data_IF_203764538921
#
_entry.id   IF_203764538921
#
_cell.length_a   1.000
_cell.length_b   1.000
_cell.length_c   1.000
_cell.angle_alpha   90.00
_cell.angle_beta   90.00
_cell.angle_gamma   90.00
#
_symmetry.space_group_name_H-M   'P 1'
#
loop_
_entity.id
_entity.type
_entity.pdbx_description
1 polymer ?
#
# COMPACT_ATOMS: atom_id res chain seq x y z
N UNK A 1 6.56 14.73 10.44
CA UNK A 1 6.87 14.03 9.28
C UNK A 1 7.19 12.09 9.38
N UNK A 2 7.10 12.22 8.17
CA UNK A 2 6.41 10.31 8.15
C UNK A 2 7.62 9.60 8.00
N UNK A 3 8.88 10.09 7.58
CA UNK A 3 9.90 9.43 7.86
C UNK A 3 10.35 9.12 9.28
N UNK A 4 10.51 10.36 10.31
CA UNK A 4 10.28 9.93 11.38
C UNK A 4 9.76 9.19 11.99
N UNK A 5 8.17 9.38 11.75
CA UNK A 5 7.35 8.30 12.33
C UNK A 5 7.41 7.14 12.09
N UNK A 6 7.54 6.60 11.01
CA UNK A 6 8.33 5.28 10.63
C UNK A 6 9.98 4.81 11.40
N UNK A 7 10.41 5.64 11.45
CA UNK A 7 11.78 5.44 12.34
C UNK A 7 11.64 5.06 14.29
N UNK A 8 10.85 6.02 14.27
CA UNK A 8 10.14 6.18 15.26
C UNK A 8 8.94 4.50 16.10
N UNK A 9 8.63 4.34 14.80
CA UNK A 9 7.88 2.69 14.72
C UNK A 9 8.81 1.64 15.04
N UNK A 10 9.81 1.70 14.29
CA UNK A 10 10.43 0.75 13.51
C UNK A 10 11.53 0.64 15.11
N UNK A 11 12.00 1.88 15.69
CA UNK A 11 12.35 1.30 17.57
C UNK A 11 11.78 0.41 18.24
N UNK A 12 10.72 0.23 18.10
CA UNK A 12 9.86 -0.39 18.89
C UNK A 12 9.70 -1.79 18.73
N UNK A 13 10.66 -2.56 17.44
CA UNK A 13 10.66 -3.91 16.34
C UNK A 13 9.05 -4.10 16.60
N UNK A 14 8.54 -4.19 16.14
CA UNK A 14 6.84 -4.39 15.58
C UNK A 14 7.04 -5.83 14.98
N UNK A 15 6.24 -6.58 15.28
CA UNK A 15 5.50 -7.71 14.12
C UNK A 15 5.15 -6.95 12.80
N UNK A 16 4.28 -7.00 13.36
CA UNK A 16 3.57 -6.18 12.03
C UNK A 16 3.28 -4.44 11.94
N UNK A 17 3.45 -4.02 10.94
CA UNK A 17 3.57 -2.30 10.95
C UNK A 17 2.04 -2.21 9.88
N UNK A 18 1.27 -0.81 10.57
CA UNK A 18 0.15 -0.39 9.58
C UNK A 18 0.37 0.76 9.33
N UNK A 19 0.25 1.15 8.08
CA UNK A 19 0.38 2.52 7.61
C UNK A 19 -0.80 2.38 6.95
N UNK A 20 -1.23 4.31 7.00
CA UNK A 20 -2.71 4.22 7.00
C UNK A 20 -2.91 5.96 6.04
N UNK A 21 -2.70 5.42 4.75
CA UNK A 21 -2.35 6.00 3.45
C UNK A 21 -1.04 6.94 4.05
N UNK A 22 -0.23 6.89 3.62
CA UNK A 22 1.43 7.36 4.46
C UNK A 22 1.86 8.09 3.69
N UNK A 23 1.72 8.63 2.49
CA UNK A 23 1.79 9.41 1.18
C UNK A 23 0.81 10.61 1.03
N UNK A 24 -0.68 10.70 1.97
CA UNK A 24 -1.43 11.65 1.51
C UNK A 24 -1.04 13.31 2.24
N UNK A 25 -1.41 14.29 1.73
CA UNK A 25 -0.83 15.52 1.66
C UNK A 25 0.15 15.84 1.55
N UNK A 26 1.51 14.94 1.34
CA UNK A 26 2.82 15.10 0.92
C UNK A 26 2.89 15.90 -1.01
N UNK A 27 4.05 16.34 -0.82
CA UNK A 27 4.33 16.76 -1.62
C UNK A 27 5.07 15.56 -2.93
N UNK A 28 5.40 15.61 -4.19
CA UNK A 28 5.80 14.20 -4.55
C UNK A 28 7.05 14.02 -4.34
N UNK A 29 8.00 14.97 -3.64
CA UNK A 29 9.17 14.37 -3.57
C UNK A 29 9.39 13.51 -2.37
N UNK A 30 8.65 14.21 -1.08
CA UNK A 30 8.20 13.17 -0.25
C UNK A 30 7.61 12.18 -0.17
N UNK A 31 6.88 11.78 -1.12
CA UNK A 31 5.60 10.95 -1.91
C UNK A 31 7.18 9.74 -2.02
N UNK A 32 7.80 10.07 -2.72
CA UNK A 32 8.76 9.24 -3.12
C UNK A 32 10.02 8.50 -2.06
N UNK A 33 10.24 9.82 -1.36
CA UNK A 33 11.22 9.26 -0.32
C UNK A 33 10.39 8.40 0.89
N UNK A 34 8.87 8.72 1.08
CA UNK A 34 8.09 7.59 2.36
C UNK A 34 8.31 6.34 1.64
N UNK A 35 7.65 6.26 -0.15
CA UNK A 35 7.76 5.00 -0.78
C UNK A 35 8.96 4.30 -0.61
N UNK A 36 9.83 4.50 -1.04
CA UNK A 36 10.81 3.91 -0.84
C UNK A 36 11.71 3.18 0.35
N UNK A 37 11.20 3.76 1.49
CA UNK A 37 11.63 3.26 3.14
C UNK A 37 10.76 2.34 2.79
N UNK A 38 9.39 2.75 2.48
CA UNK A 38 8.15 1.22 2.44
C UNK A 38 8.78 0.33 2.07
N UNK A 39 9.10 0.41 0.41
CA UNK A 39 9.74 -0.79 -0.66
C UNK A 39 10.86 -1.48 0.23
N UNK A 40 12.09 -0.42 1.03
CA UNK A 40 13.07 -1.44 1.48
C UNK A 40 12.58 -2.08 2.58
N UNK A 41 11.56 -1.77 3.99
CA UNK A 41 11.17 -2.55 4.57
C UNK A 41 10.24 -3.46 4.41
N UNK A 42 9.70 -4.06 3.34
CA UNK A 42 8.74 -5.01 2.27
C UNK A 42 10.18 -5.66 2.29
N UNK A 43 11.05 -5.23 1.51
CA UNK A 43 12.35 -6.25 1.26
C UNK A 43 13.06 -6.79 2.12
N UNK A 44 12.45 -5.97 3.39
CA UNK A 44 13.70 -6.92 4.60
C UNK A 44 12.64 -7.92 5.01
N UNK A 45 11.45 -8.11 4.53
CA UNK A 45 10.51 -9.22 5.05
C UNK A 45 9.57 -8.97 6.31
N UNK A 46 9.41 -7.35 6.53
CA UNK A 46 8.42 -6.94 7.21
C UNK A 46 7.14 -7.18 7.23
N UNK A 47 6.53 -7.43 7.74
CA UNK A 47 4.94 -7.87 7.56
C UNK A 47 4.52 -6.39 8.29
N UNK A 48 3.46 -5.80 6.86
CA UNK A 48 2.80 -4.44 6.78
C UNK A 48 1.53 -4.64 5.87
N UNK A 49 0.62 -3.87 6.78
CA UNK A 49 -0.99 -3.51 6.26
C UNK A 49 -1.03 -2.09 5.78
N UNK A 50 -1.02 -1.41 4.30
CA UNK A 50 -0.82 -0.12 4.17
C UNK A 50 -2.13 -0.14 3.08
N UNK A 51 -2.62 0.91 3.50
CA UNK A 51 -4.22 1.54 3.26
C UNK A 51 -3.33 2.62 2.30
N UNK A 52 -3.51 2.52 1.16
CA UNK A 52 -2.79 3.42 -0.08
C UNK A 52 -3.76 3.11 -1.43
N UNK A 53 -3.42 4.75 -2.11
CA UNK A 53 -4.14 4.87 -3.64
C UNK A 53 -2.62 4.89 -4.38
N UNK A 54 -1.51 4.61 -3.70
CA UNK A 54 0.07 4.81 -4.89
C UNK A 54 -0.32 3.05 -5.30
N UNK A 55 -0.69 2.72 -6.16
CA UNK A 55 -0.62 1.41 -7.39
C UNK A 55 0.31 1.02 -7.22
N UNK A 56 1.21 1.85 -8.11
CA UNK A 56 2.38 1.53 -8.20
C UNK A 56 3.08 0.76 -7.39
N UNK A 57 3.42 1.41 -6.31
CA UNK A 57 4.16 1.48 -5.03
C UNK A 57 3.47 -0.54 -4.92
N UNK A 58 2.05 -0.52 -4.53
CA UNK A 58 1.48 -2.04 -4.07
C UNK A 58 2.13 -2.87 -5.13
N UNK A 59 1.76 -2.54 -6.66
CA UNK A 59 1.99 -3.41 -7.70
C UNK A 59 3.49 -4.10 -7.47
N UNK A 60 4.50 -3.17 -6.82
CA UNK A 60 5.91 -3.59 -6.64
C UNK A 60 6.06 -4.79 -5.49
N UNK A 61 5.56 -4.21 -4.42
CA UNK A 61 5.50 -4.91 -3.19
C UNK A 61 4.41 -6.04 -2.51
N UNK A 62 3.55 -5.34 -2.75
CA UNK A 62 2.48 -6.16 -2.38
C UNK A 62 2.09 -7.81 -2.56
N UNK A 63 1.79 -8.56 -1.23
CA UNK A 63 1.75 -9.76 -1.80
C UNK A 63 0.39 -10.46 -2.00
N UNK A 64 -0.78 -9.35 -1.63
CA UNK A 64 -2.06 -9.13 -1.73
C UNK A 64 -3.03 -8.05 -1.52
N UNK A 65 -3.71 -8.09 -2.37
CA UNK A 65 -4.34 -6.66 -2.39
C UNK A 65 -5.92 -6.82 -2.08
N UNK A 66 -6.08 -5.84 -1.16
CA UNK A 66 -7.72 -6.05 -0.50
C UNK A 66 -8.51 -4.72 -0.87
N UNK A 67 -9.84 -4.74 -2.12
CA UNK A 67 -10.14 -3.88 -2.83
C UNK A 67 -11.03 -3.46 -1.36
N UNK A 68 -11.65 -1.86 -0.85
CA UNK A 68 -12.91 -2.02 0.39
C UNK A 68 -13.43 -0.62 -0.63
N UNK A 69 -14.89 -0.80 -0.47
CA UNK A 69 -15.61 0.03 -0.63
C UNK A 69 -17.46 0.03 0.49
N UNK A 70 -17.45 1.30 0.72
CA UNK A 70 -18.18 1.58 1.61
C UNK A 70 -18.55 0.25 2.64
N UNK A 71 -16.77 0.67 3.72
CA UNK A 71 -16.14 0.26 4.71
C UNK A 71 -16.58 -1.76 4.61
N UNK A 72 -16.70 -2.01 3.52
CA UNK A 72 -16.96 -3.99 2.65
C UNK A 72 -15.60 -3.90 2.11
N UNK A 73 -15.03 -4.90 2.21
CA UNK A 73 -14.21 -5.92 1.16
C UNK A 73 -15.00 -6.41 -0.11
N UNK A 74 -14.84 -5.42 -1.02
CA UNK A 74 -15.72 -5.84 -2.11
C UNK A 74 -14.16 -7.19 -2.97
N UNK A 75 -12.90 -6.86 -2.77
CA UNK A 75 -12.40 -8.21 -3.55
C UNK A 75 -11.03 -8.07 -3.03
N UNK A 76 -10.49 -9.69 -2.83
CA UNK A 76 -9.42 -10.01 -2.15
C UNK A 76 -8.46 -10.94 -3.30
N UNK A 77 -7.30 -10.41 -3.19
CA UNK A 77 -6.40 -11.63 -4.51
C UNK A 77 -4.94 -11.15 -4.59
N UNK A 78 -4.52 -12.53 -4.75
CA UNK A 78 -2.76 -12.22 -5.03
C UNK A 78 -2.48 -10.78 -6.05
N UNK A 79 -1.47 -9.98 -5.55
CA UNK A 79 -1.19 -8.81 -6.65
C UNK A 79 -1.59 -9.14 -7.93
N UNK A 80 -0.76 -9.70 -8.31
CA UNK A 80 -0.69 -10.57 -9.88
C UNK A 80 -2.47 -10.63 -10.60
N UNK A 81 -2.87 -11.31 -9.43
CA UNK A 81 -4.41 -11.48 -10.10
C UNK A 81 -5.63 -10.08 -9.92
N UNK A 82 -5.09 -9.39 -8.90
CA UNK A 82 -6.14 -8.26 -8.66
C UNK A 82 -5.81 -7.07 -10.00
N UNK A 83 -4.31 -6.99 -10.30
CA UNK A 83 -4.51 -6.32 -11.58
C UNK A 83 -4.31 -6.39 -12.89
N UNK A 84 -4.22 -8.15 -13.14
CA UNK A 84 -4.33 -8.99 -14.73
C UNK A 84 -6.08 -8.44 -14.70
N UNK A 85 -6.46 -9.39 -13.52
CA UNK A 85 -8.00 -10.21 -13.70
C UNK A 85 -8.55 -9.56 -12.97
N UNK A 86 -9.01 -8.34 -12.54
CA UNK A 86 -9.78 -7.87 -11.48
C UNK A 86 -11.23 -8.49 -11.71
N UNK A 87 -11.74 -8.78 -10.85
CA UNK A 87 -13.73 -10.17 -11.22
C UNK A 87 -14.25 -9.02 -10.30
N UNK A 88 -14.35 -8.32 -9.33
CA UNK A 88 -15.35 -7.23 -9.86
C UNK A 88 -15.36 -6.05 -10.56
N UNK A 89 -16.85 -5.05 -10.68
CA UNK A 89 -17.15 -4.43 -11.51
C UNK A 89 -16.58 -2.89 -11.03
N UNK A 90 -17.11 -2.56 -9.48
CA UNK A 90 -16.24 -1.70 -8.91
C UNK A 90 -14.47 -1.49 -8.89
N UNK A 91 -13.79 -3.27 -8.81
CA UNK A 91 -12.32 -2.92 -8.90
C UNK A 91 -11.79 -2.57 -10.58
N UNK A 92 -12.48 -3.08 -11.47
CA UNK A 92 -12.16 -3.00 -12.93
C UNK A 92 -12.27 -1.41 -13.21
N UNK A 93 -13.38 -0.52 -12.40
CA UNK A 93 -13.82 0.67 -12.59
C UNK A 93 -12.62 1.90 -11.99
N UNK A 94 -12.34 0.84 -10.70
CA UNK A 94 -11.28 1.68 -9.92
C UNK A 94 -9.84 1.37 -10.71
N UNK A 95 -9.60 0.76 -10.84
CA UNK A 95 -8.19 0.51 -11.62
C UNK A 95 -7.90 1.61 -12.75
N UNK A 96 -8.87 1.10 -13.41
CA UNK A 96 -9.87 1.77 -14.52
C UNK A 96 -9.49 3.35 -14.34
N UNK A 97 -9.53 3.86 -13.70
CA UNK A 97 -9.01 5.77 -12.89
C UNK A 97 -8.11 5.63 -12.72
N UNK A 98 -7.18 5.33 -12.53
CA UNK A 98 -6.26 5.58 -11.66
C UNK A 98 -4.69 5.03 -12.64
N UNK A 99 -5.11 4.06 -13.42
CA UNK A 99 -3.89 3.44 -14.03
C UNK A 99 -4.37 4.41 -15.81
#
# INVERSE_FOLDING_TARGET
>A
QQRVAIARALCMEPKIMLFDEPTSALDPEMIKEVLDVMVDLAKQGMTMIVVTHEMGFAKEVADCMIFMDEGKIVEKADTKEFFANPKSDRTKLFLSQIL
#
